data_IF_666769720255
#
_entry.id   IF_666769720255
#
_cell.length_a   1.000
_cell.length_b   1.000
_cell.length_c   1.000
_cell.angle_alpha   90.00
_cell.angle_beta   90.00
_cell.angle_gamma   90.00
#
_symmetry.space_group_name_H-M   'P 1'
#
loop_
_entity.id
_entity.type
_entity.pdbx_description
1 polymer ?
#
# COMPACT_ATOMS: atom_id res chain seq x y z
N UNK A 1 22.93 -26.25 -4.08
CA UNK A 1 23.73 -26.13 -4.92
C UNK A 1 24.73 -27.52 -5.14
N UNK A 2 24.85 -28.68 -6.61
CA UNK A 2 25.25 -29.85 -6.68
C UNK A 2 26.53 -29.12 -7.34
N UNK A 3 27.71 -30.12 -6.86
CA UNK A 3 29.27 -30.07 -7.36
C UNK A 3 28.80 -30.89 -8.58
N UNK A 4 29.24 -30.12 -9.82
CA UNK A 4 29.43 -30.98 -11.06
C UNK A 4 30.31 -31.73 -11.16
N UNK A 5 29.70 -32.97 -11.65
CA UNK A 5 30.34 -34.36 -11.83
C UNK A 5 32.13 -33.85 -12.61
N UNK A 6 32.29 -32.66 -13.11
CA UNK A 6 33.30 -32.16 -13.59
C UNK A 6 34.78 -31.79 -12.86
N UNK A 7 33.91 -31.30 -11.65
CA UNK A 7 34.87 -30.82 -10.92
C UNK A 7 35.60 -32.06 -9.66
N UNK A 8 37.28 -32.15 -9.79
CA UNK A 8 37.84 -33.56 -9.15
C UNK A 8 37.75 -33.60 -8.21
N UNK A 9 37.85 -32.50 -6.96
CA UNK A 9 38.34 -32.39 -5.56
C UNK A 9 37.84 -31.40 -4.85
N UNK A 10 36.58 -31.75 -3.96
CA UNK A 10 36.09 -31.19 -3.09
C UNK A 10 35.46 -32.18 -2.21
N UNK A 11 35.10 -31.76 -0.90
CA UNK A 11 34.80 -33.07 0.13
C UNK A 11 33.14 -33.30 0.27
N UNK A 12 32.68 -32.22 -0.81
CA UNK A 12 31.21 -32.17 -1.26
C UNK A 12 30.30 -31.08 -0.10
N UNK A 13 31.02 -30.80 0.39
CA UNK A 13 30.02 -29.25 1.34
C UNK A 13 30.50 -28.37 0.94
N UNK A 14 29.09 -27.72 1.28
CA UNK A 14 29.48 -25.92 0.43
C UNK A 14 29.57 -25.06 1.94
N UNK A 15 30.35 -24.86 2.11
CA UNK A 15 30.73 -24.01 3.02
C UNK A 15 30.36 -21.98 2.85
N UNK A 16 29.33 -21.48 3.36
CA UNK A 16 28.80 -20.60 3.03
C UNK A 16 29.67 -18.88 3.41
N UNK A 17 30.90 -19.63 4.46
CA UNK A 17 31.57 -18.47 4.80
C UNK A 17 32.79 -18.43 3.77
N UNK A 18 33.05 -19.41 2.56
CA UNK A 18 34.19 -19.56 1.88
C UNK A 18 33.80 -19.76 0.52
N UNK A 19 32.10 -18.38 0.65
CA UNK A 19 32.13 -18.33 -0.91
C UNK A 19 32.93 -17.03 -1.59
N UNK A 20 33.53 -17.55 -2.64
CA UNK A 20 34.50 -15.95 -2.83
C UNK A 20 34.13 -15.30 -4.49
N UNK A 21 33.33 -16.40 -5.02
CA UNK A 21 32.58 -15.68 -6.51
C UNK A 21 31.36 -16.64 -6.94
N UNK A 22 30.52 -15.84 -7.20
CA UNK A 22 29.44 -16.16 -8.15
C UNK A 22 29.27 -16.21 -9.46
N UNK A 23 28.79 -17.15 -9.93
CA UNK A 23 29.17 -17.11 -11.74
C UNK A 23 27.91 -17.43 -12.08
N UNK A 24 27.29 -16.44 -13.17
CA UNK A 24 25.71 -16.98 -13.52
C UNK A 24 26.59 -17.45 -15.25
N UNK A 25 25.75 -18.83 -15.92
CA UNK A 25 26.28 -19.08 -16.93
C UNK A 25 25.15 -19.42 -17.78
N UNK A 26 25.11 -18.69 -19.52
CA UNK A 26 24.05 -18.68 -20.29
C UNK A 26 24.52 -20.12 -21.18
N UNK A 27 23.60 -21.43 -20.52
CA UNK A 27 24.22 -22.23 -21.64
C UNK A 27 22.83 -23.00 -22.71
N UNK A 28 23.52 -22.80 -23.82
CA UNK A 28 22.76 -23.56 -24.87
C UNK A 28 22.83 -24.98 -25.23
N UNK A 29 21.79 -25.83 -25.16
CA UNK A 29 22.11 -27.39 -25.29
C UNK A 29 21.50 -27.00 -26.92
N UNK A 30 21.91 -27.19 -27.70
CA UNK A 30 21.50 -26.89 -29.50
C UNK A 30 22.78 -26.51 -30.26
N UNK A 31 23.85 -27.57 -30.88
CA UNK A 31 24.56 -27.03 -30.89
C UNK A 31 24.33 -26.18 -32.58
N UNK A 32 24.86 -25.29 -32.71
CA UNK A 32 24.32 -24.56 -34.07
C UNK A 32 23.35 -23.87 -34.45
N UNK A 33 22.36 -23.65 -33.08
CA UNK A 33 21.27 -22.90 -32.67
C UNK A 33 21.45 -21.64 -32.27
N UNK A 34 21.78 -20.17 -33.44
CA UNK A 34 21.69 -19.27 -32.63
C UNK A 34 20.48 -18.13 -31.81
N UNK A 35 20.17 -18.37 -30.59
CA UNK A 35 19.39 -17.91 -29.70
C UNK A 35 19.56 -16.59 -29.34
N UNK A 36 19.31 -15.20 -29.18
CA UNK A 36 18.94 -14.21 -29.09
C UNK A 36 18.27 -14.05 -27.82
N UNK A 37 18.83 -13.70 -26.66
CA UNK A 37 17.91 -12.90 -25.51
C UNK A 37 18.48 -11.62 -25.31
N UNK A 38 17.86 -11.09 -23.98
CA UNK A 38 18.02 -10.40 -23.04
C UNK A 38 17.95 -10.69 -21.56
N UNK A 39 18.92 -10.75 -20.88
CA UNK A 39 18.91 -11.35 -19.17
C UNK A 39 19.40 -9.40 -18.59
N UNK A 40 18.01 -9.15 -17.48
CA UNK A 40 18.69 -8.23 -16.62
C UNK A 40 18.34 -8.81 -15.45
N UNK A 41 18.94 -8.37 -14.17
CA UNK A 41 19.72 -8.69 -12.89
C UNK A 41 19.32 -7.07 -12.52
N UNK A 42 18.75 -6.97 -11.15
CA UNK A 42 18.78 -5.97 -10.09
C UNK A 42 19.17 -6.24 -9.11
N UNK A 43 18.80 -6.92 -8.07
CA UNK A 43 19.22 -7.11 -6.78
C UNK A 43 19.76 -8.89 -6.57
N UNK A 44 20.86 -9.03 -5.97
CA UNK A 44 21.14 -10.26 -5.76
C UNK A 44 21.27 -10.69 -3.95
N UNK A 45 20.76 -10.88 -3.77
CA UNK A 45 20.42 -10.77 -1.99
C UNK A 45 20.92 -12.24 -1.58
N UNK A 46 21.49 -12.47 -0.36
CA UNK A 46 21.53 -13.42 0.52
C UNK A 46 20.96 -13.58 1.39
N UNK A 47 20.04 -14.80 1.88
CA UNK A 47 19.12 -14.74 3.08
C UNK A 47 20.14 -16.02 4.33
N UNK A 48 19.91 -16.18 5.31
CA UNK A 48 19.98 -17.00 5.92
C UNK A 48 18.20 -17.78 5.98
N UNK A 49 18.65 -19.19 5.55
CA UNK A 49 17.80 -20.00 6.41
C UNK A 49 17.03 -20.31 8.05
N UNK A 50 15.94 -18.76 8.27
CA UNK A 50 15.26 -19.42 9.37
C UNK A 50 15.56 -17.44 9.84
N UNK A 51 15.93 -16.79 9.29
CA UNK A 51 16.01 -15.25 9.55
C UNK A 51 15.79 -14.17 8.88
N UNK A 52 15.68 -14.97 7.09
CA UNK A 52 14.23 -13.47 6.48
C UNK A 52 13.94 -14.95 5.31
N UNK A 53 12.55 -15.21 6.19
CA UNK A 53 11.68 -15.31 5.05
C UNK A 53 11.68 -14.31 4.03
N UNK A 54 11.50 -14.49 2.69
CA UNK A 54 11.54 -13.29 1.66
C UNK A 54 9.48 -12.47 1.92
N UNK A 55 10.03 -11.25 2.93
CA UNK A 55 8.82 -10.75 3.62
C UNK A 55 8.88 -9.85 1.94
N UNK A 56 9.72 -9.49 2.07
CA UNK A 56 9.82 -7.95 0.06
C UNK A 56 9.82 -9.21 -0.79
N UNK A 57 8.70 -8.73 -1.69
CA UNK A 57 9.19 -9.05 -3.02
C UNK A 57 9.87 -8.21 -3.71
N UNK A 58 9.73 -8.06 -5.13
CA UNK A 58 10.55 -6.80 -6.09
C UNK A 58 10.32 -5.63 -5.51
N UNK A 59 11.78 -4.89 -5.37
CA UNK A 59 11.93 -3.80 -5.41
C UNK A 59 11.42 -2.77 -6.47
N UNK A 60 10.58 -1.89 -6.66
CA UNK A 60 9.61 -1.49 -7.36
C UNK A 60 10.50 -0.05 -7.60
N UNK A 61 10.54 0.66 -6.44
CA UNK A 61 11.01 1.93 -6.44
C UNK A 61 12.47 2.09 -5.32
N UNK A 62 13.56 2.56 -4.82
CA UNK A 62 14.09 2.40 -4.11
C UNK A 62 14.08 4.07 -3.59
N UNK A 63 13.67 5.48 -4.08
CA UNK A 63 13.39 6.45 -4.28
C UNK A 63 15.07 7.55 -3.80
N UNK A 64 15.82 6.44 -4.22
CA UNK A 64 17.38 7.12 -4.52
C UNK A 64 17.52 8.54 -5.04
N UNK A 65 16.82 8.87 -6.26
CA UNK A 65 16.92 9.83 -7.12
C UNK A 65 15.76 9.96 -7.65
N UNK A 66 14.83 10.87 -6.59
CA UNK A 66 13.61 11.16 -6.76
C UNK A 66 13.14 12.39 -7.46
N UNK A 67 14.01 13.45 -7.49
CA UNK A 67 14.45 14.15 -8.32
C UNK A 67 14.05 14.21 -10.50
N UNK A 68 14.80 12.56 -10.73
CA UNK A 68 14.87 12.06 -11.83
C UNK A 68 13.79 10.96 -12.37
N UNK A 69 13.46 10.23 -10.55
CA UNK A 69 12.78 9.11 -11.23
C UNK A 69 11.32 9.02 -10.74
N UNK A 70 10.88 9.91 -10.20
CA UNK A 70 9.38 9.98 -9.71
C UNK A 70 8.97 11.67 -10.76
N UNK A 71 8.04 11.21 -11.01
CA UNK A 71 6.91 12.39 -11.64
C UNK A 71 6.24 12.60 -10.36
N UNK A 72 5.92 14.48 -10.31
CA UNK A 72 4.49 14.56 -9.70
C UNK A 72 4.30 15.76 -10.27
N UNK A 73 2.85 15.97 -10.14
CA UNK A 73 2.07 17.10 -10.51
C UNK A 73 1.04 17.57 -9.78
N UNK A 74 0.31 19.04 -9.15
CA UNK A 74 -1.19 18.94 -8.91
C UNK A 74 -2.13 19.54 -9.38
N UNK A 75 -3.42 18.47 -9.29
CA UNK A 75 -4.46 18.70 -9.93
C UNK A 75 -5.33 19.58 -8.82
N UNK A 76 -4.61 21.10 -8.73
CA UNK A 76 -6.02 22.27 -8.45
C UNK A 76 -5.12 23.59 -8.92
N UNK A 77 -6.12 24.46 -8.89
CA UNK A 77 -5.26 25.69 -9.31
C UNK A 77 -4.76 26.64 -8.84
N UNK A 78 -4.69 26.72 -7.06
CA UNK A 78 -4.56 27.23 -5.78
C UNK A 78 -3.76 26.13 -5.21
N UNK A 79 -2.62 27.13 -4.16
CA UNK A 79 -1.79 26.00 -3.67
C UNK A 79 -0.45 25.61 -3.95
N UNK A 80 0.35 25.12 -3.48
CA UNK A 80 2.25 24.54 -3.96
C UNK A 80 2.15 23.09 -3.69
N UNK A 81 2.97 22.52 -3.89
CA UNK A 81 4.14 21.67 -3.40
C UNK A 81 5.51 21.42 -3.82
N UNK A 82 6.30 20.81 -2.96
CA UNK A 82 7.59 20.29 -3.02
C UNK A 82 8.29 19.04 -3.03
N UNK A 83 8.94 18.27 -4.39
CA UNK A 83 9.26 16.98 -3.48
C UNK A 83 10.62 17.00 -3.60
N UNK A 84 10.76 16.83 -2.69
CA UNK A 84 13.06 16.99 -2.08
C UNK A 84 13.42 15.99 -2.07
N UNK A 85 14.36 15.24 -2.40
CA UNK A 85 15.41 14.17 -1.89
C UNK A 85 15.67 14.58 -0.10
N UNK A 86 15.80 13.50 0.76
CA UNK A 86 16.00 13.75 2.32
C UNK A 86 16.89 12.52 2.18
N UNK A 87 17.96 12.55 3.52
CA UNK A 87 18.90 11.90 3.51
C UNK A 87 18.50 10.49 5.02
N UNK A 88 17.33 11.32 5.64
CA UNK A 88 16.59 10.61 6.95
C UNK A 88 15.75 9.19 5.85
N UNK A 89 16.08 7.78 5.30
CA UNK A 89 16.18 6.79 5.11
C UNK A 89 15.74 5.89 5.60
N UNK A 90 14.87 4.89 5.21
CA UNK A 90 14.81 3.49 5.68
C UNK A 90 15.92 2.37 4.95
N UNK A 91 16.08 2.69 3.62
CA UNK A 91 17.14 1.62 3.02
C UNK A 91 17.88 3.36 2.03
N UNK A 92 19.09 2.50 1.38
CA UNK A 92 19.69 3.77 0.43
C UNK A 92 20.02 5.16 0.87
N UNK A 93 20.35 5.90 -0.64
CA UNK A 93 21.10 6.59 -0.31
C UNK A 93 19.98 8.39 0.22
N UNK A 94 18.46 7.75 -0.55
CA UNK A 94 17.65 9.22 -0.47
C UNK A 94 16.41 8.64 0.06
N UNK A 95 15.32 9.00 0.51
CA UNK A 95 13.90 8.91 0.16
C UNK A 95 13.30 10.41 -0.93
N UNK A 96 11.87 10.16 -0.57
CA UNK A 96 11.10 11.54 -1.29
C UNK A 96 10.40 11.87 -0.71
N UNK A 97 10.50 12.95 -0.28
CA UNK A 97 10.02 14.19 0.74
C UNK A 97 8.68 15.23 0.14
N UNK A 98 7.30 14.63 -0.15
CA UNK A 98 6.41 15.89 -0.35
C UNK A 98 6.19 16.67 1.05
N UNK A 99 6.09 17.95 0.69
CA UNK A 99 5.34 18.42 1.20
C UNK A 99 4.47 19.39 0.39
N UNK A 100 3.06 19.88 1.14
CA UNK A 100 2.35 20.48 0.69
C UNK A 100 1.58 21.58 1.08
N UNK A 101 1.11 22.80 0.14
CA UNK A 101 -0.19 23.74 0.76
C UNK A 101 -1.34 23.12 -0.35
N UNK A 102 -2.16 22.22 -0.30
CA UNK A 102 -3.04 21.70 -0.97
C UNK A 102 -4.46 22.79 -0.83
N UNK A 103 -5.34 23.02 -1.85
CA UNK A 103 -6.72 23.49 -2.06
C UNK A 103 -7.28 22.42 -2.90
N UNK A 104 -8.49 22.53 -2.06
CA UNK A 104 -9.23 21.41 -3.12
C UNK A 104 -10.31 22.30 -3.34
N UNK A 105 -9.62 23.27 -4.76
CA UNK A 105 -10.46 24.15 -5.88
C UNK A 105 -11.64 23.66 -6.64
N UNK A 106 -12.00 22.83 -7.18
CA UNK A 106 -12.61 22.23 -8.16
C UNK A 106 -13.63 21.38 -7.76
N UNK A 107 -14.90 21.15 -8.43
CA UNK A 107 -15.45 20.46 -7.92
C UNK A 107 -15.76 19.17 -7.48
N UNK A 108 -14.55 18.40 -7.63
CA UNK A 108 -13.99 17.41 -7.02
C UNK A 108 -13.36 17.72 -5.84
N UNK A 109 -12.45 18.80 -5.35
CA UNK A 109 -11.60 18.73 -4.48
C UNK A 109 -10.46 18.96 -5.48
N UNK A 110 -9.54 18.65 -4.86
CA UNK A 110 -8.01 18.90 -5.67
C UNK A 110 -6.53 18.17 -5.23
N UNK A 111 -5.78 17.69 -5.69
CA UNK A 111 -4.62 16.65 -5.37
C UNK A 111 -3.43 17.03 -5.34
N UNK A 112 -2.16 16.88 -4.82
CA UNK A 112 -1.13 16.47 -5.08
C UNK A 112 -0.75 14.83 -5.36
N UNK A 113 -0.01 14.56 -6.63
CA UNK A 113 0.71 13.22 -7.02
C UNK A 113 1.93 13.17 -7.31
N UNK A 114 1.93 11.63 -7.32
CA UNK A 114 3.39 11.30 -7.18
C UNK A 114 3.38 9.89 -8.34
N UNK A 115 4.09 9.56 -9.66
CA UNK A 115 3.82 8.81 -10.06
C UNK A 115 5.47 7.64 -10.13
N UNK A 116 5.58 6.79 -10.56
CA UNK A 116 6.08 5.79 -10.46
C UNK A 116 6.09 5.18 -12.00
N UNK A 117 7.06 4.91 -12.75
CA UNK A 117 6.66 4.09 -13.93
C UNK A 117 7.75 3.28 -13.90
N UNK A 118 7.89 2.11 -14.41
CA UNK A 118 8.79 1.17 -14.33
C UNK A 118 10.18 1.03 -15.55
N UNK A 119 10.77 2.44 -14.69
CA UNK A 119 12.25 2.64 -15.63
C UNK A 119 12.97 1.12 -15.94
N UNK A 120 13.34 1.65 -17.13
CA UNK A 120 13.99 1.37 -18.09
C UNK A 120 13.52 -0.43 -18.34
N UNK A 121 12.12 -0.98 -18.39
CA UNK A 121 11.40 -1.89 -18.90
C UNK A 121 11.12 -1.83 -20.01
N UNK A 122 11.76 -3.00 -20.74
CA UNK A 122 11.77 -3.33 -22.48
C UNK A 122 9.84 -2.99 -22.64
N UNK A 123 8.88 -3.54 -21.72
CA UNK A 123 7.68 -3.85 -21.64
C UNK A 123 6.99 -2.96 -21.48
N UNK A 124 7.36 -1.49 -20.57
CA UNK A 124 6.58 -0.63 -20.18
C UNK A 124 6.12 -1.01 -19.31
N UNK A 125 5.86 -2.09 -17.87
CA UNK A 125 5.09 -2.73 -17.11
C UNK A 125 6.34 -2.89 -16.12
N UNK A 126 5.83 -3.16 -14.70
CA UNK A 126 6.43 -3.31 -13.85
C UNK A 126 6.31 -4.82 -13.94
N UNK A 127 7.69 -5.38 -12.92
CA UNK A 127 8.03 -6.85 -12.77
C UNK A 127 6.46 -7.59 -12.42
N UNK A 128 6.81 -9.12 -13.12
CA UNK A 128 5.52 -10.08 -13.06
C UNK A 128 4.91 -10.04 -11.01
N UNK A 129 4.05 -9.69 -10.60
CA UNK A 129 3.34 -9.60 -9.70
C UNK A 129 2.47 -10.66 -9.25
N UNK A 130 1.87 -11.59 -10.07
CA UNK A 130 0.76 -12.28 -10.48
C UNK A 130 0.81 -13.37 -8.83
N UNK A 131 2.06 -13.29 -8.49
CA UNK A 131 2.69 -14.52 -7.07
C UNK A 131 2.46 -14.04 -5.83
N UNK A 132 2.34 -12.49 -6.20
CA UNK A 132 2.68 -11.94 -4.59
C UNK A 132 1.23 -11.14 -3.92
N UNK A 133 1.10 -10.92 -3.00
CA UNK A 133 -0.03 -10.78 -2.08
C UNK A 133 -0.49 -8.88 -2.48
N UNK A 134 0.82 -8.51 -2.55
CA UNK A 134 -0.24 -6.92 -2.26
C UNK A 134 1.79 -6.04 -2.65
N UNK A 135 1.52 -4.65 -2.43
CA UNK A 135 2.40 -3.55 -1.91
C UNK A 135 2.81 -3.29 -1.13
N UNK A 136 4.02 -2.91 -0.75
CA UNK A 136 4.45 -2.39 0.52
C UNK A 136 5.42 -1.28 0.69
N UNK A 137 4.84 -0.04 1.07
CA UNK A 137 6.67 0.97 0.75
C UNK A 137 6.51 1.16 2.25
N UNK A 138 7.48 1.99 2.86
CA UNK A 138 7.90 2.97 3.93
C UNK A 138 7.10 4.34 3.83
N UNK A 139 6.84 5.02 4.96
CA UNK A 139 6.49 6.42 5.20
C UNK A 139 6.65 7.03 6.46
N UNK A 140 7.00 8.49 6.44
CA UNK A 140 7.40 9.00 7.39
C UNK A 140 6.59 10.86 7.50
N UNK A 141 5.76 10.72 8.12
CA UNK A 141 5.04 12.18 8.42
C UNK A 141 5.93 13.14 8.88
N UNK A 142 6.29 13.86 8.22
CA UNK A 142 7.01 14.93 8.72
C UNK A 142 6.38 16.31 8.87
N UNK A 143 5.07 16.33 8.51
CA UNK A 143 4.15 17.35 9.12
C UNK A 143 2.49 16.92 8.79
N UNK A 144 1.72 16.26 10.18
CA UNK A 144 1.04 16.11 9.93
C UNK A 144 -0.29 16.51 9.32
N UNK A 145 -0.77 16.23 8.71
CA UNK A 145 -2.21 16.78 7.63
C UNK A 145 -3.34 17.66 9.27
N UNK A 146 -3.15 19.18 8.86
CA UNK A 146 -3.76 20.11 9.65
C UNK A 146 -5.14 19.62 9.78
N UNK A 147 -5.91 19.37 8.71
CA UNK A 147 -7.05 18.92 8.78
C UNK A 147 -7.68 17.50 8.31
N UNK A 148 -6.84 16.36 9.00
CA UNK A 148 -6.96 15.14 8.40
C UNK A 148 -8.45 13.95 8.01
N UNK A 149 -9.00 14.75 8.49
CA UNK A 149 -10.69 14.16 8.15
C UNK A 149 -11.01 14.35 6.57
N UNK A 150 -10.78 15.27 5.99
CA UNK A 150 -10.78 16.11 4.51
C UNK A 150 -9.78 16.14 3.78
N UNK A 151 -8.44 15.09 4.00
CA UNK A 151 -7.82 14.88 3.06
C UNK A 151 -7.19 13.24 3.23
N UNK A 152 -7.44 12.28 2.27
CA UNK A 152 -7.02 11.20 1.70
C UNK A 152 -6.01 10.95 1.28
N UNK A 153 -5.20 9.64 1.64
CA UNK A 153 -3.76 9.68 0.97
C UNK A 153 -4.44 7.99 -0.12
N UNK A 154 -4.02 8.27 -1.53
CA UNK A 154 -4.38 7.48 -2.16
C UNK A 154 -3.58 6.50 -3.04
N UNK A 155 -3.76 5.27 -2.88
CA UNK A 155 -2.72 4.74 -4.00
C UNK A 155 -3.46 4.18 -5.06
N UNK A 156 -2.98 4.36 -6.59
CA UNK A 156 -3.22 4.01 -7.55
C UNK A 156 -2.51 2.99 -8.27
N UNK A 157 -3.25 1.90 -8.82
CA UNK A 157 -1.95 1.21 -10.09
C UNK A 157 -2.65 1.31 -11.83
N UNK A 158 -2.31 1.67 -12.38
CA UNK A 158 -2.74 1.38 -13.83
C UNK A 158 -2.02 0.19 -14.73
N UNK A 159 -3.06 -0.45 -14.90
CA UNK A 159 -3.12 -1.92 -15.22
C UNK A 159 -3.74 -1.87 -16.99
N UNK A 160 -2.71 -2.19 -17.76
CA UNK A 160 -3.15 -2.44 -19.26
C UNK A 160 -3.92 -3.88 -19.56
N UNK A 161 -5.23 -3.49 -19.67
CA UNK A 161 -6.09 -4.69 -19.89
C UNK A 161 -7.02 -4.53 -21.26
N UNK A 162 -7.46 -5.69 -21.36
CA UNK A 162 -7.90 -5.99 -22.68
C UNK A 162 -8.84 -4.59 -22.72
N UNK A 163 -8.59 -4.02 -24.17
CA UNK A 163 -9.07 -3.06 -24.89
C UNK A 163 -8.83 -1.04 -24.40
N UNK A 164 -7.68 -1.11 -23.00
CA UNK A 164 -7.24 -0.19 -22.37
C UNK A 164 -6.80 -0.89 -21.46
N UNK A 165 -6.44 1.24 -20.35
CA UNK A 165 -5.51 0.99 -19.14
C UNK A 165 -6.84 1.38 -18.15
N UNK A 166 -6.95 0.21 -17.58
CA UNK A 166 -7.71 0.38 -16.52
C UNK A 166 -6.97 1.38 -15.03
N UNK A 167 -7.32 2.15 -14.55
CA UNK A 167 -7.04 2.84 -13.03
C UNK A 167 -7.94 1.88 -11.92
N UNK A 168 -7.02 1.57 -11.04
CA UNK A 168 -7.26 0.85 -10.00
C UNK A 168 -7.31 2.06 -8.52
N UNK A 169 -7.41 1.86 -7.43
CA UNK A 169 -7.70 2.63 -6.85
C UNK A 169 -7.64 2.37 -4.83
N UNK A 170 -7.09 2.58 -4.10
CA UNK A 170 -7.20 1.50 -2.72
C UNK A 170 -6.77 3.65 -1.89
N UNK A 171 -7.36 4.10 -1.20
CA UNK A 171 -7.40 4.79 -0.18
C UNK A 171 -7.12 3.83 1.32
N UNK A 172 -5.87 4.87 1.59
CA UNK A 172 -5.09 4.17 2.98
C UNK A 172 -5.40 5.00 4.48
N UNK A 173 -5.60 4.80 5.09
CA UNK A 173 -6.72 5.16 6.08
C UNK A 173 -5.61 5.86 7.14
N UNK A 174 -5.58 6.71 8.02
CA UNK A 174 -4.64 7.18 8.86
C UNK A 174 -3.41 7.56 8.80
N UNK A 175 -2.72 7.21 7.69
CA UNK A 175 -1.27 7.51 7.20
C UNK A 175 -1.12 9.61 7.26
N UNK A 176 -1.46 10.48 6.89
CA UNK A 176 -2.11 11.60 6.67
C UNK A 176 -1.82 11.96 8.26
N UNK A 177 -2.90 11.29 9.28
CA UNK A 177 -2.46 12.22 10.35
C UNK A 177 -1.52 11.27 11.42
N UNK A 178 -0.64 10.40 11.09
CA UNK A 178 0.07 10.22 11.77
C UNK A 178 1.16 11.04 12.28
N UNK A 179 1.57 11.22 13.64
CA UNK A 179 1.96 12.58 14.63
C UNK A 179 3.08 11.38 14.93
N UNK A 180 3.95 10.29 14.96
CA UNK A 180 4.90 9.46 15.40
C UNK A 180 6.19 10.13 15.12
N UNK A 181 5.91 10.54 14.02
CA UNK A 181 7.51 11.02 13.54
C UNK A 181 8.23 10.03 13.14
N UNK A 182 8.06 8.58 12.72
CA UNK A 182 8.78 7.51 12.98
C UNK A 182 8.23 6.79 11.25
N UNK A 183 9.36 6.13 10.80
CA UNK A 183 9.22 5.44 9.86
C UNK A 183 8.11 4.36 9.85
N UNK A 184 7.13 4.32 9.19
CA UNK A 184 6.38 2.87 9.22
C UNK A 184 6.15 2.50 8.01
N UNK A 185 5.87 1.19 8.01
CA UNK A 185 5.81 0.30 6.68
C UNK A 185 4.24 0.21 6.73
N UNK A 186 3.44 0.40 5.40
CA UNK A 186 2.67 -0.09 4.93
C UNK A 186 2.16 -1.16 4.08
N UNK A 187 1.03 -2.06 3.95
CA UNK A 187 0.68 -3.01 3.50
C UNK A 187 -0.20 -3.13 2.57
N UNK A 188 -0.38 -3.09 1.30
CA UNK A 188 -1.84 -2.82 0.74
C UNK A 188 -2.03 -3.99 -0.32
N UNK A 189 -3.03 -5.03 0.39
CA UNK A 189 -3.50 -6.15 -0.43
C UNK A 189 -4.11 -5.41 -2.11
N UNK A 190 -3.42 -6.66 -2.94
CA UNK A 190 -4.08 -6.26 -4.47
C UNK A 190 -5.71 -6.52 -4.44
N UNK A 191 -6.03 -7.01 -3.94
CA UNK A 191 -7.46 -7.77 -3.65
C UNK A 191 -8.32 -6.37 -3.43
N UNK A 192 -7.63 -5.12 -2.55
CA UNK A 192 -8.36 -4.19 -1.74
C UNK A 192 -8.44 -3.27 -2.90
N UNK A 193 -7.54 -2.95 -3.99
CA UNK A 193 -7.71 -2.18 -5.09
C UNK A 193 -9.24 -2.45 -5.53
N UNK A 194 -9.66 -1.42 -6.05
CA UNK A 194 -11.41 -1.16 -6.83
C UNK A 194 -11.28 -0.37 -8.12
N UNK A 195 -11.67 -0.27 -9.36
CA UNK A 195 -12.02 0.49 -9.77
C UNK A 195 -13.39 1.22 -9.54
N UNK A 196 -12.69 2.52 -9.14
CA UNK A 196 -14.07 3.75 -8.91
C UNK A 196 -15.23 3.99 -10.00
N UNK A 197 -15.93 4.12 -9.18
CA UNK A 197 -17.58 3.79 -10.23
C UNK A 197 -17.65 4.87 -11.11
N UNK A 198 -16.94 6.40 -11.33
CA UNK A 198 -16.94 6.93 -12.17
C UNK A 198 -15.72 7.17 -13.23
N UNK A 199 -15.04 5.80 -13.20
CA UNK A 199 -13.62 5.52 -14.34
C UNK A 199 -14.56 4.42 -15.36
N UNK A 200 -13.73 4.56 -16.53
CA UNK A 200 -14.51 3.37 -17.33
C UNK A 200 -13.61 2.12 -16.76
N UNK A 201 -14.41 1.18 -17.07
CA UNK A 201 -14.00 -0.14 -16.71
C UNK A 201 -14.24 -0.82 -18.07
N UNK A 202 -12.56 -1.53 -18.00
CA UNK A 202 -12.89 -2.62 -19.37
C UNK A 202 -12.58 -3.92 -18.66
N UNK A 203 -12.11 -4.64 -18.68
CA UNK A 203 -12.40 -6.24 -18.72
C UNK A 203 -12.25 -6.16 -16.59
N UNK A 204 -12.29 -5.53 -15.95
CA UNK A 204 -12.51 -5.25 -14.95
C UNK A 204 -11.42 -6.27 -14.17
N UNK A 205 -10.69 -6.60 -14.54
CA UNK A 205 -9.13 -8.03 -13.78
C UNK A 205 -8.29 -7.09 -13.81
N UNK A 206 -7.22 -6.71 -12.21
CA UNK A 206 -6.18 -6.12 -11.87
C UNK A 206 -5.20 -7.10 -12.67
N UNK A 207 -4.46 -7.90 -13.54
CA UNK A 207 -3.52 -7.94 -14.17
C UNK A 207 -2.30 -7.39 -13.23
N UNK A 208 -1.37 -8.43 -12.12
CA UNK A 208 -0.45 -7.91 -11.57
C UNK A 208 1.24 -8.04 -12.54
N UNK A 209 1.25 -8.46 -13.47
CA UNK A 209 2.00 -8.44 -14.88
C UNK A 209 2.20 -7.47 -15.83
N UNK A 210 0.80 -6.60 -15.75
CA UNK A 210 0.32 -5.77 -16.73
C UNK A 210 -0.08 -4.44 -15.87
N UNK A 211 0.73 -3.72 -14.76
CA UNK A 211 1.01 -2.99 -13.81
C UNK A 211 2.28 -2.14 -14.78
N UNK A 212 1.39 -0.89 -15.24
CA UNK A 212 2.39 0.17 -16.08
C UNK A 212 2.46 1.18 -15.49
N UNK A 213 1.44 1.97 -14.21
CA UNK A 213 2.39 3.19 -13.50
C UNK A 213 1.87 2.77 -12.02
N UNK A 214 2.67 2.69 -11.21
CA UNK A 214 2.09 3.18 -9.54
C UNK A 214 1.86 4.93 -9.10
N UNK A 215 0.94 5.41 -8.68
CA UNK A 215 0.85 6.92 -8.11
C UNK A 215 0.31 6.42 -6.76
N UNK A 216 1.14 7.63 -6.23
CA UNK A 216 0.49 8.39 -5.17
C UNK A 216 -0.06 9.64 -4.86
N UNK A 217 -1.40 9.73 -4.30
CA UNK A 217 -2.10 10.91 -4.09
C UNK A 217 -2.32 11.23 -2.92
N UNK A 218 -2.15 12.58 -2.61
CA UNK A 218 -3.05 12.94 -1.30
C UNK A 218 -3.98 14.00 -2.13
N UNK A 219 -4.94 13.45 -1.56
CA UNK A 219 -6.62 14.24 -2.28
C UNK A 219 -7.44 14.93 -1.21
N UNK A 220 -7.53 16.58 -1.32
CA UNK A 220 -8.31 17.17 -0.39
C UNK A 220 -9.52 17.43 -1.21
N UNK A 221 -10.66 17.58 0.03
CA UNK A 221 -12.09 17.63 -0.31
C UNK A 221 -12.41 19.25 -0.78
N UNK A 222 -13.32 18.88 -1.63
CA UNK A 222 -13.57 20.25 -2.43
C UNK A 222 -14.06 21.35 -1.04
N UNK A 223 -13.78 22.33 -1.35
CA UNK A 223 -13.70 23.77 -0.38
C UNK A 223 -12.04 23.50 0.61
N UNK A 224 -11.80 22.71 0.65
CA UNK A 224 -10.75 22.64 1.75
C UNK A 224 -9.37 22.80 1.46
N UNK A 225 -8.61 23.58 2.34
CA UNK A 225 -7.19 23.92 2.27
C UNK A 225 -6.15 23.04 3.40
N UNK A 226 -5.47 22.51 2.82
CA UNK A 226 -4.42 21.75 3.73
C UNK A 226 -3.01 21.38 3.83
N UNK A 227 -2.41 21.66 4.91
CA UNK A 227 -0.69 21.36 4.79
C UNK A 227 -0.35 20.42 5.44
N UNK A 228 0.54 19.91 4.27
CA UNK A 228 1.53 18.54 5.21
C UNK A 228 2.91 18.25 4.59
N UNK A 229 3.70 17.73 5.34
CA UNK A 229 4.38 16.82 4.97
C UNK A 229 4.40 15.39 5.17
N UNK A 230 5.14 14.42 3.91
CA UNK A 230 5.09 13.23 3.91
C UNK A 230 6.62 12.40 3.60
N UNK A 231 7.26 11.44 3.58
CA UNK A 231 8.30 11.26 3.00
C UNK A 231 7.76 9.78 2.67
N UNK A 232 8.68 9.53 1.67
CA UNK A 232 8.24 7.67 1.44
C UNK A 232 9.34 6.78 1.08
N UNK A 233 9.72 5.76 0.86
CA UNK A 233 11.31 5.12 0.65
C UNK A 233 10.46 3.50 0.39
N UNK A 234 11.26 2.80 0.04
CA UNK A 234 11.22 1.28 -0.61
C UNK A 234 10.15 0.69 -0.81
N UNK A 235 9.37 1.04 -1.66
CA UNK A 235 7.95 0.39 -2.53
C UNK A 235 8.19 -1.00 -3.48
N UNK A 236 7.95 -1.76 -2.50
CA UNK A 236 8.25 -3.35 -2.62
C UNK A 236 6.60 -4.03 -2.87
N UNK A 237 6.66 -5.16 -4.19
CA UNK A 237 5.51 -5.97 -3.13
C UNK A 237 5.98 -6.80 -2.22
N UNK A 238 4.67 -7.62 -1.90
CA UNK A 238 4.73 -8.46 -1.15
C UNK A 238 4.52 -9.98 -1.21
N UNK A 239 4.86 -11.09 0.09
CA UNK A 239 4.43 -12.61 -0.13
C UNK A 239 3.67 -13.00 0.72
N UNK A 240 3.60 -12.58 2.12
CA UNK A 240 2.96 -13.11 3.20
C UNK A 240 2.47 -12.40 4.11
N UNK A 241 1.48 -12.31 4.66
CA UNK A 241 -0.28 -12.32 5.76
C UNK A 241 0.49 -12.86 7.33
N UNK A 242 2.15 -12.49 8.00
CA UNK A 242 2.14 -13.02 9.40
C UNK A 242 2.26 -11.96 9.82
N UNK A 243 0.73 -11.45 10.85
CA UNK A 243 1.04 -10.44 11.93
C UNK A 243 1.91 -10.86 12.58
N UNK A 244 3.07 -10.32 13.06
CA UNK A 244 4.47 -10.21 13.88
C UNK A 244 3.37 -9.55 15.07
N UNK A 245 3.84 -10.58 16.44
CA UNK A 245 3.31 -9.79 17.33
C UNK A 245 3.80 -8.86 18.08
N UNK A 246 4.08 -7.46 17.09
CA UNK A 246 5.00 -6.55 17.30
C UNK A 246 4.33 -5.35 17.13
N UNK A 247 3.14 -5.03 17.00
CA UNK A 247 2.93 -3.63 16.53
C UNK A 247 2.83 -3.83 14.83
N UNK A 248 2.74 -4.53 13.99
CA UNK A 248 2.29 -4.78 12.62
C UNK A 248 0.84 -5.04 13.06
N UNK A 249 0.20 -3.24 12.17
CA UNK A 249 -1.37 -3.72 11.62
C UNK A 249 -1.38 -3.53 10.12
N UNK A 250 -1.83 -5.06 10.01
CA UNK A 250 -2.28 -4.98 8.34
C UNK A 250 -3.40 -3.54 8.60
N UNK A 251 -3.26 -3.02 7.17
CA UNK A 251 -4.11 -2.14 7.32
C UNK A 251 -4.93 -3.36 5.79
N UNK A 252 -5.95 -4.16 6.61
CA UNK A 252 -7.06 -4.78 6.53
C UNK A 252 -8.15 -2.89 6.47
N UNK A 253 -9.30 -3.61 5.86
CA UNK A 253 -9.90 -2.49 5.47
C UNK A 253 -10.29 -0.97 7.02
N UNK A 254 -9.62 -0.38 6.78
CA UNK A 254 -9.59 0.83 8.03
C UNK A 254 -10.99 1.22 8.70
N UNK A 255 -11.52 0.31 8.99
CA UNK A 255 -13.15 0.90 9.30
C UNK A 255 -13.17 1.97 10.39
N UNK A 256 -13.66 3.27 9.82
CA UNK A 256 -13.99 4.62 10.85
C UNK A 256 -15.33 4.95 11.28
N UNK A 257 -15.09 4.89 12.72
CA UNK A 257 -16.62 5.12 13.24
C UNK A 257 -16.86 6.90 13.98
N UNK A 258 -17.91 7.33 13.34
CA UNK A 258 -17.98 8.72 13.99
C UNK A 258 -19.25 8.76 14.59
N UNK A 259 -19.79 10.03 15.32
CA UNK A 259 -18.95 10.65 15.85
C UNK A 259 -18.26 9.79 16.97
N UNK A 260 -17.60 9.79 17.60
CA UNK A 260 -16.96 9.06 18.37
C UNK A 260 -16.49 10.08 19.72
N UNK A 261 -17.04 10.61 20.96
CA UNK A 261 -18.03 10.15 21.39
C UNK A 261 -18.95 10.74 20.64
N UNK A 262 -20.36 9.55 20.75
CA UNK A 262 -21.57 9.77 20.18
C UNK A 262 -22.94 9.49 20.93
N UNK A 263 -24.01 10.56 20.53
CA UNK A 263 -25.02 10.52 21.28
C UNK A 263 -26.63 9.37 21.08
N UNK A 264 -26.74 9.41 19.27
CA UNK A 264 -27.81 9.09 18.89
C UNK A 264 -27.97 8.27 17.67
N UNK A 265 -26.82 8.93 16.79
CA UNK A 265 -25.98 8.04 15.63
C UNK A 265 -24.85 7.74 15.16
N UNK A 266 -24.39 6.58 15.21
CA UNK A 266 -23.20 6.31 14.95
C UNK A 266 -23.24 6.16 13.45
N UNK A 267 -21.97 6.01 12.70
CA UNK A 267 -21.56 5.95 11.37
C UNK A 267 -20.26 4.85 10.77
N UNK A 268 -20.54 4.04 10.23
CA UNK A 268 -19.63 3.24 10.00
C UNK A 268 -19.00 3.66 8.48
N UNK A 269 -17.57 4.09 7.82
CA UNK A 269 -17.26 4.47 7.23
C UNK A 269 -15.96 3.21 6.83
N UNK A 270 -15.42 3.49 5.65
CA UNK A 270 -14.76 2.36 5.22
C UNK A 270 -14.65 1.03 4.89
N UNK A 271 -15.45 0.36 4.71
CA UNK A 271 -16.82 -0.74 4.40
C UNK A 271 -18.25 -0.66 3.29
N UNK A 272 -17.57 -1.70 2.70
CA UNK A 272 -19.01 -2.03 1.79
C UNK A 272 -19.64 -2.78 2.14
N UNK A 273 -20.95 -3.18 1.28
CA UNK A 273 -22.03 -4.25 1.92
C UNK A 273 -22.07 -4.80 3.14
N UNK A 274 -22.22 -3.98 3.93
CA UNK A 274 -22.46 -4.13 5.32
C UNK A 274 -23.75 -5.14 5.72
N UNK A 275 -23.66 -6.18 6.08
CA UNK A 275 -24.85 -7.37 6.56
C UNK A 275 -25.60 -7.15 7.86
N UNK A 276 -24.62 -6.89 8.94
CA UNK A 276 -25.09 -6.91 10.08
C UNK A 276 -24.08 -6.37 11.24
N UNK A 277 -24.78 -5.19 11.64
CA UNK A 277 -24.19 -5.05 13.20
C UNK A 277 -24.71 -5.38 14.50
N UNK A 278 -23.35 -5.69 15.47
CA UNK A 278 -23.54 -6.05 16.71
C UNK A 278 -23.14 -5.24 17.19
N UNK A 279 -23.73 -4.41 18.46
CA UNK A 279 -23.13 -4.16 19.74
C UNK A 279 -23.17 -4.73 21.03
N UNK A 280 -22.26 -4.82 21.32
CA UNK A 280 -21.58 -5.28 23.26
C UNK A 280 -20.96 -4.57 23.78
N UNK A 281 -21.73 -4.53 25.31
CA UNK A 281 -21.13 -4.04 26.73
C UNK A 281 -19.87 -4.20 26.80
N UNK A 282 -19.31 -3.66 27.61
CA UNK A 282 -17.56 -4.23 28.60
C UNK A 282 -17.67 -5.48 28.71
N UNK A 283 -19.04 -5.75 29.40
CA UNK A 283 -18.93 -7.12 30.15
C UNK A 283 -19.32 -8.55 29.18
N UNK A 284 -19.43 -8.21 27.57
CA UNK A 284 -19.14 -8.91 26.52
C UNK A 284 -20.59 -9.17 26.23
N UNK A 285 -21.71 -8.88 26.76
CA UNK A 285 -23.12 -9.11 26.69
C UNK A 285 -23.74 -8.61 25.07
N UNK A 286 -24.12 -9.30 24.35
CA UNK A 286 -25.16 -8.36 23.09
C UNK A 286 -26.25 -7.39 23.70
N UNK A 287 -25.96 -5.97 22.81
CA UNK A 287 -27.09 -5.34 23.36
C UNK A 287 -27.41 -4.85 22.32
N UNK A 288 -27.25 -4.99 21.19
CA UNK A 288 -27.51 -4.80 19.94
C UNK A 288 -27.83 -5.30 18.56
N UNK A 289 -28.52 -5.10 17.90
CA UNK A 289 -28.18 -6.13 17.00
C UNK A 289 -28.83 -5.55 15.41
N UNK A 290 -28.32 -4.72 14.51
CA UNK A 290 -29.34 -3.97 13.07
C UNK A 290 -28.73 -4.93 11.81
N UNK A 291 -29.33 -5.40 11.50
CA UNK A 291 -29.50 -5.74 9.69
C UNK A 291 -29.37 -4.54 8.77
N UNK A 292 -28.14 -4.81 7.61
CA UNK A 292 -28.21 -4.09 6.33
C UNK A 292 -28.76 -2.61 7.43
N UNK A 293 -27.67 -2.06 8.06
CA UNK A 293 -27.67 -0.61 8.52
C UNK A 293 -27.42 0.70 7.56
N UNK A 294 -27.03 -0.07 6.17
CA UNK A 294 -26.61 1.19 5.52
C UNK A 294 -25.69 2.10 5.79
N UNK A 295 -24.87 1.00 6.86
CA UNK A 295 -23.24 2.44 7.55
C UNK A 295 -23.74 2.70 8.68
N UNK A 296 -24.86 3.12 8.99
CA UNK A 296 -25.70 3.78 10.29
C UNK A 296 -26.19 3.25 10.86
N UNK A 297 -25.83 3.16 12.35
CA UNK A 297 -26.48 2.38 13.80
C UNK A 297 -26.85 3.63 14.80
N UNK A 298 -28.32 3.68 15.09
CA UNK A 298 -28.44 4.29 15.92
C UNK A 298 -28.15 3.76 17.59
N UNK A 299 -27.93 4.50 18.54
CA UNK A 299 -27.30 4.18 19.41
C UNK A 299 -28.12 5.24 20.41
N UNK A 300 -29.21 5.48 20.56
CA UNK A 300 -29.85 6.59 21.35
C UNK A 300 -30.86 6.01 22.60
N UNK A 301 -30.70 4.46 22.72
CA UNK A 301 -31.53 3.71 23.56
C UNK A 301 -30.10 3.16 24.43
N UNK A 302 -29.00 3.38 24.31
CA UNK A 302 -27.89 2.66 24.83
C UNK A 302 -27.46 3.56 26.26
N UNK A 303 -27.05 3.36 27.14
CA UNK A 303 -26.98 3.96 28.52
C UNK A 303 -25.48 4.45 28.05
N UNK A 304 -25.03 5.42 28.53
CA UNK A 304 -23.65 6.09 28.76
C UNK A 304 -22.68 5.34 29.28
N UNK A 305 -21.58 5.08 28.36
CA UNK A 305 -20.78 3.63 28.69
C UNK A 305 -19.74 3.67 27.08
N UNK A 306 -18.86 2.64 27.40
CA UNK A 306 -17.99 2.23 26.86
C UNK A 306 -18.49 0.97 25.94
N UNK A 307 -19.03 0.50 24.63
CA UNK A 307 -19.51 -0.58 23.66
C UNK A 307 -18.31 -1.06 22.58
N UNK A 308 -18.10 -2.40 22.34
CA UNK A 308 -17.67 -2.53 21.05
C UNK A 308 -18.55 -2.71 19.93
N UNK A 309 -18.05 -2.64 18.94
CA UNK A 309 -19.41 -2.36 17.14
C UNK A 309 -18.31 -3.73 16.96
N UNK A 310 -19.12 -4.87 16.36
CA UNK A 310 -19.00 -5.59 15.62
C UNK A 310 -19.59 -5.23 14.21
N UNK A 311 -19.01 -5.30 13.02
CA UNK A 311 -19.33 -5.64 12.30
C UNK A 311 -19.60 -6.01 10.65
N UNK A 312 -20.01 -7.08 10.36
CA UNK A 312 -20.08 -8.56 9.29
C UNK A 312 -20.72 -7.99 8.30
N UNK A 313 -18.95 -7.89 7.50
CA UNK A 313 -19.21 -8.01 5.73
C UNK A 313 -19.50 -9.55 5.11
N UNK A 314 -20.15 -9.60 4.16
CA UNK A 314 -20.11 -11.22 3.75
C UNK A 314 -18.65 -11.60 3.32
N UNK A 315 -17.90 -11.36 3.44
CA UNK A 315 -16.14 -11.98 3.42
C UNK A 315 -15.77 -11.75 4.90
N UNK A 316 -15.88 -10.73 5.66
CA UNK A 316 -15.02 -10.19 6.41
C UNK A 316 -16.10 -10.16 8.21
N UNK A 317 -15.43 -9.67 9.59
CA UNK A 317 -15.74 -9.09 10.65
C UNK A 317 -14.89 -8.21 11.32
N UNK A 318 -15.38 -7.31 11.15
CA UNK A 318 -14.49 -5.85 12.01
C UNK A 318 -14.85 -5.76 12.94
N UNK A 319 -14.35 -5.08 13.99
CA UNK A 319 -14.38 -4.63 15.31
C UNK A 319 -13.95 -3.10 15.51
N UNK A 320 -14.76 -2.18 16.15
CA UNK A 320 -14.18 -0.82 16.80
C UNK A 320 -14.94 -0.66 17.90
N UNK A 321 -14.18 0.24 18.79
CA UNK A 321 -14.97 0.62 19.82
C UNK A 321 -15.35 2.16 20.22
N UNK A 322 -16.52 2.31 20.50
CA UNK A 322 -16.94 3.81 20.86
C UNK A 322 -17.33 4.13 22.57
N UNK A 323 -17.28 5.21 22.39
CA UNK A 323 -17.72 5.87 23.94
C UNK A 323 -19.66 6.53 23.92
N UNK A 324 -20.33 6.00 24.17
CA UNK A 324 -21.82 6.30 24.30
C UNK A 324 -21.72 7.54 25.57
N UNK A 325 -22.17 8.99 25.32
CA UNK A 325 -23.09 10.23 25.94
C UNK A 325 -24.61 10.10 26.09
#
# INVERSE_FOLDING_TARGET
FAIPSWEATYDGVLYLDQIHTIEIQIVTNSMGIETNGIICFDNLTSYTAGDVTLYEGFKLNDFNSPSTRVNSWQNSTAGSYSLNPSDDTVEGDSAACLTYNLVGDQGWGGSVDMAFSPADTILGVFPDMTEHLGLSFWYKVTEPADIPGNVSFVVKVFVNSTGGTEEWQRTVGGVLANSSGEWVQVYIPFSSFAIPSWLTTYDGVLYQDQISDIQFQILAQEGTTTVGGICFDNLTSYDDEEVVSGTITPVGASVNIYPNPVSTQLYIEGLDNIETVQVFDMNGRLVKTVGNPYASVNVADLLSGFYVLKIHTGKEVYSAKFLKH
#
